data_IF_525372475554
#
_entry.id   IF_525372475554
#
_cell.length_a   1.000
_cell.length_b   1.000
_cell.length_c   1.000
_cell.angle_alpha   90.00
_cell.angle_beta   90.00
_cell.angle_gamma   90.00
#
_symmetry.space_group_name_H-M   'P 1'
#
loop_
_entity.id
_entity.type
_entity.pdbx_description
1 polymer ?
#
# COMPACT_ATOMS: atom_id res chain seq x y z
N UNK A 1 -2.90 12.56 20.79
CA UNK A 1 -3.45 13.14 19.78
C UNK A 1 -4.63 12.45 19.02
N UNK A 2 -5.74 12.69 18.35
CA UNK A 2 -6.53 11.78 17.59
C UNK A 2 -7.13 12.96 16.73
N UNK A 3 -7.56 12.40 15.48
CA UNK A 3 -8.06 13.66 14.26
C UNK A 3 -9.56 14.37 14.52
N UNK A 4 -10.50 13.72 15.83
CA UNK A 4 -11.36 14.82 16.86
C UNK A 4 -10.95 15.74 17.95
N UNK A 5 -9.65 15.58 17.94
CA UNK A 5 -9.08 16.58 18.87
C UNK A 5 -8.34 17.79 18.02
N UNK A 6 -8.45 17.57 16.84
CA UNK A 6 -8.19 18.61 15.75
C UNK A 6 -8.85 19.94 15.78
N UNK A 7 -9.11 20.62 16.45
CA UNK A 7 -9.97 22.05 16.10
C UNK A 7 -9.69 22.71 15.44
N UNK A 8 -10.51 23.87 15.20
CA UNK A 8 -9.90 25.05 14.49
C UNK A 8 -8.65 25.70 15.20
N UNK A 9 -8.72 26.22 16.31
CA UNK A 9 -7.67 26.81 16.81
C UNK A 9 -6.63 26.38 17.06
N UNK A 10 -6.17 24.91 17.12
CA UNK A 10 -5.33 23.89 17.03
C UNK A 10 -4.78 23.91 15.64
N UNK A 11 -5.07 23.66 14.43
CA UNK A 11 -5.28 23.74 13.04
C UNK A 11 -4.48 25.35 12.83
N UNK A 12 -4.79 26.21 13.57
CA UNK A 12 -4.22 27.90 13.33
C UNK A 12 -3.48 27.73 14.17
N UNK A 13 -3.02 27.54 14.60
CA UNK A 13 -1.29 26.95 15.78
C UNK A 13 -0.21 26.38 14.62
N UNK A 14 -0.90 25.39 13.93
CA UNK A 14 0.20 24.40 13.25
C UNK A 14 0.67 24.98 12.18
N UNK A 15 0.04 25.57 11.07
CA UNK A 15 0.20 26.60 9.75
C UNK A 15 1.05 28.07 10.04
N UNK A 16 1.28 28.09 8.85
CA UNK A 16 1.76 29.29 8.30
C UNK A 16 0.44 30.49 8.62
N UNK A 17 0.37 32.00 8.94
CA UNK A 17 -0.78 32.41 8.45
C UNK A 17 -1.27 32.56 7.39
N UNK A 18 -0.50 32.16 6.23
CA UNK A 18 -0.69 32.50 4.79
C UNK A 18 -1.63 31.08 4.56
N UNK A 19 -0.36 30.03 4.89
CA UNK A 19 -1.39 28.76 4.13
C UNK A 19 -2.59 28.33 5.30
N UNK A 20 -2.87 28.72 5.94
CA UNK A 20 -3.76 28.46 6.33
C UNK A 20 -4.94 29.79 6.22
N UNK A 21 -4.93 30.64 5.54
CA UNK A 21 -5.47 31.38 4.89
C UNK A 21 -6.19 30.86 3.21
N UNK A 22 -5.14 30.32 2.69
CA UNK A 22 -5.38 29.51 1.67
C UNK A 22 -5.99 28.29 1.80
N UNK A 23 -5.47 27.29 2.60
CA UNK A 23 -6.53 26.32 3.27
C UNK A 23 -7.86 26.57 3.37
N UNK A 24 -8.69 27.23 3.78
CA UNK A 24 -10.02 27.81 4.49
C UNK A 24 -10.57 28.10 2.65
N UNK A 25 -9.54 28.67 2.19
CA UNK A 25 -10.40 29.00 0.73
C UNK A 25 -10.44 28.01 -0.37
N UNK A 26 -9.70 26.95 0.21
CA UNK A 26 -9.77 25.95 -0.88
C UNK A 26 -10.74 24.88 -0.09
N UNK A 27 -10.98 24.68 1.03
CA UNK A 27 -11.86 23.96 1.95
C UNK A 27 -13.44 24.63 1.54
N UNK A 28 -13.63 26.25 1.76
CA UNK A 28 -14.76 27.28 1.45
C UNK A 28 -15.31 26.59 -0.42
N UNK A 29 -14.25 27.10 -1.10
CA UNK A 29 -14.61 26.22 -2.56
C UNK A 29 -14.57 24.63 -2.69
N UNK A 30 -14.87 23.80 -1.73
CA UNK A 30 -14.86 22.63 -2.24
C UNK A 30 -14.17 21.81 -3.11
N UNK A 31 -12.94 22.20 -2.52
CA UNK A 31 -11.42 21.56 -3.72
C UNK A 31 -11.00 20.41 -2.63
N UNK A 32 -11.05 19.99 -1.69
CA UNK A 32 -11.29 18.79 -0.69
C UNK A 32 -12.05 17.66 -1.67
N UNK A 33 -11.32 16.82 -2.33
CA UNK A 33 -12.31 16.19 -2.88
C UNK A 33 -11.90 14.44 -2.30
N UNK A 34 -13.01 13.06 -2.50
CA UNK A 34 -12.05 11.97 -2.38
C UNK A 34 -11.65 11.56 -0.52
N UNK A 35 -12.10 12.73 0.49
CA UNK A 35 -12.11 12.61 1.84
C UNK A 35 -12.55 10.82 2.36
N UNK A 36 -11.22 10.30 2.77
CA UNK A 36 -11.56 9.06 3.60
C UNK A 36 -10.75 8.70 4.75
N UNK A 37 -11.31 8.01 5.48
CA UNK A 37 -11.44 8.24 6.99
C UNK A 37 -10.81 6.32 7.42
N UNK A 38 -9.69 6.05 7.69
CA UNK A 38 -9.39 5.02 7.94
C UNK A 38 -8.84 5.26 9.62
N UNK A 39 -8.46 3.92 10.50
CA UNK A 39 -8.32 4.09 11.70
C UNK A 39 -7.42 4.90 12.23
N UNK A 40 -5.81 5.14 11.66
CA UNK A 40 -5.06 5.70 11.73
C UNK A 40 -4.42 7.28 10.77
N UNK A 41 -5.46 7.78 9.72
CA UNK A 41 -5.24 8.10 8.66
C UNK A 41 -6.37 9.21 8.40
N UNK A 42 -6.11 10.03 7.66
CA UNK A 42 -6.75 10.85 6.50
C UNK A 42 -6.27 10.72 5.23
N UNK A 43 -7.47 10.42 4.46
CA UNK A 43 -6.52 10.86 3.24
C UNK A 43 -7.57 11.90 2.24
N UNK A 44 -6.95 12.26 1.16
CA UNK A 44 -8.18 13.15 0.17
C UNK A 44 -7.19 13.90 -1.07
N UNK A 45 -7.57 14.22 -1.88
CA UNK A 45 -7.45 14.98 -2.77
C UNK A 45 -7.77 16.37 -2.88
N UNK A 46 -6.83 17.16 -2.98
CA UNK A 46 -6.40 18.63 -2.62
C UNK A 46 -6.40 19.26 -4.05
N UNK A 47 -8.00 19.93 -4.29
CA UNK A 47 -7.39 21.24 -5.71
C UNK A 47 -6.84 22.08 -5.39
N UNK A 48 -5.56 22.53 -6.02
CA UNK A 48 -5.26 24.18 -6.03
C UNK A 48 -4.80 24.25 -7.70
N UNK A 49 -4.27 24.06 -8.05
CA UNK A 49 -3.83 24.65 -9.20
C UNK A 49 -3.77 23.34 -10.64
N UNK A 50 -3.32 22.08 -9.43
CA UNK A 50 -3.22 20.57 -9.60
C UNK A 50 -4.03 19.92 -8.90
N UNK A 51 -3.96 18.69 -8.90
CA UNK A 51 -5.14 17.58 -8.03
C UNK A 51 -3.31 17.37 -7.05
N UNK A 52 -3.41 17.52 -5.52
CA UNK A 52 -2.45 16.92 -4.83
C UNK A 52 -3.12 15.76 -4.08
N UNK A 53 -2.66 14.89 -4.06
CA UNK A 53 -2.81 13.64 -2.80
C UNK A 53 -2.30 14.17 -1.98
N UNK A 54 -3.28 13.51 -0.87
CA UNK A 54 -2.62 14.38 0.46
C UNK A 54 -2.69 12.88 1.54
N UNK A 55 -2.17 12.89 2.32
CA UNK A 55 -1.75 11.54 3.48
C UNK A 55 -1.53 12.24 4.93
N UNK A 56 -2.65 12.45 5.65
CA UNK A 56 -1.92 12.81 7.24
C UNK A 56 -2.19 11.73 8.27
N UNK A 57 -1.36 11.36 8.77
CA UNK A 57 -1.08 10.18 10.08
C UNK A 57 -1.24 10.51 11.18
N UNK A 58 -1.91 10.08 12.49
CA UNK A 58 -1.60 10.26 13.66
C UNK A 58 -0.85 8.92 14.04
N UNK A 59 0.84 9.07 14.72
CA UNK A 59 0.98 7.79 15.88
C UNK A 59 1.47 8.23 16.67
N UNK A 60 1.57 7.67 18.11
CA UNK A 60 1.92 8.26 19.38
C UNK A 60 2.08 9.53 19.77
N UNK A 61 1.02 10.03 19.52
CA UNK A 61 0.84 11.61 19.39
C UNK A 61 1.32 12.46 18.40
N UNK A 62 2.06 12.23 17.24
CA UNK A 62 2.60 12.67 16.37
C UNK A 62 1.94 12.78 15.25
N UNK A 63 1.67 14.05 14.11
CA UNK A 63 1.49 14.10 13.31
C UNK A 63 2.09 14.01 12.18
N UNK A 64 2.50 13.41 11.35
CA UNK A 64 3.26 12.78 10.18
C UNK A 64 2.33 12.91 8.83
N UNK A 65 2.68 13.80 7.53
CA UNK A 65 1.82 13.61 6.20
C UNK A 65 2.83 13.14 5.41
N UNK A 66 1.85 12.80 3.85
CA UNK A 66 2.51 12.89 2.92
C UNK A 66 2.10 13.71 1.98
N UNK A 67 2.32 14.56 1.08
CA UNK A 67 1.69 15.58 0.32
C UNK A 67 2.73 15.78 -0.80
N UNK A 68 2.17 15.51 -2.26
CA UNK A 68 2.84 15.78 -3.37
C UNK A 68 2.73 16.62 -3.66
N UNK A 69 3.05 18.07 -3.12
CA UNK A 69 2.82 19.65 -3.53
C UNK A 69 4.93 19.75 -3.29
N UNK A 70 5.82 20.68 -4.10
CA UNK A 70 6.70 20.59 -4.43
C UNK A 70 7.27 21.79 -2.81
N UNK A 71 6.40 22.04 -2.23
CA UNK A 71 7.02 22.58 -0.87
C UNK A 71 8.25 21.52 -0.36
N UNK A 72 8.65 22.32 0.33
CA UNK A 72 10.22 22.02 0.95
C UNK A 72 9.59 21.31 2.35
N UNK A 73 10.45 20.01 2.42
CA UNK A 73 9.66 19.30 3.63
C UNK A 73 9.86 20.42 5.30
N UNK A 74 9.10 20.88 5.92
CA UNK A 74 10.02 21.67 6.88
C UNK A 74 8.74 21.45 7.99
N UNK A 75 9.46 22.37 8.99
CA UNK A 75 8.16 22.00 10.40
C UNK A 75 6.84 22.68 10.40
N UNK A 76 6.73 23.37 9.51
CA UNK A 76 5.23 24.14 9.31
C UNK A 76 4.18 22.59 7.95
N UNK A 77 3.17 22.27 8.50
CA UNK A 77 2.39 21.76 7.42
C UNK A 77 1.88 23.01 5.98
N UNK A 78 1.89 22.27 5.01
CA UNK A 78 1.45 22.73 3.56
C UNK A 78 0.00 23.38 3.47
N UNK A 79 0.05 24.15 2.65
CA UNK A 79 -1.60 24.47 2.59
C UNK A 79 -2.39 22.90 2.13
N UNK A 80 -1.95 22.18 1.48
CA UNK A 80 -2.87 21.07 1.38
C UNK A 80 -2.87 20.16 2.52
N UNK A 81 -2.15 19.88 2.98
CA UNK A 81 -2.28 19.26 4.30
C UNK A 81 -3.34 20.17 5.38
N UNK A 82 -3.32 21.03 5.33
CA UNK A 82 -4.18 22.01 6.65
C UNK A 82 -5.28 22.16 5.64
N UNK A 83 -5.59 21.96 4.29
CA UNK A 83 -7.15 21.78 3.62
C UNK A 83 -7.62 20.58 4.04
N UNK A 84 -7.19 19.27 3.77
CA UNK A 84 -7.63 18.51 4.33
C UNK A 84 -7.75 18.38 5.51
N UNK A 85 -7.07 18.96 6.53
CA UNK A 85 -7.57 18.45 8.10
C UNK A 85 -8.71 19.31 8.73
N UNK A 86 -8.54 20.83 7.93
CA UNK A 86 -9.68 21.47 8.15
C UNK A 86 -11.17 21.23 7.46
N UNK A 87 -11.20 20.29 6.19
CA UNK A 87 -12.25 19.78 5.65
C UNK A 87 -12.83 18.87 6.50
N UNK A 88 -11.61 17.87 7.49
CA UNK A 88 -12.10 16.30 7.82
C UNK A 88 -12.81 17.20 9.15
N UNK A 89 -12.43 18.29 10.62
CA UNK A 89 -13.01 19.50 10.97
C UNK A 89 -14.12 19.94 10.72
N UNK A 90 -14.75 20.58 9.86
CA UNK A 90 -15.99 21.07 8.97
C UNK A 90 -16.93 19.77 8.96
N UNK A 91 -16.68 18.96 8.24
CA UNK A 91 -17.85 18.21 7.55
C UNK A 91 -16.75 16.49 7.91
N UNK A 92 -17.12 16.20 9.00
CA UNK A 92 -15.99 14.75 9.11
C UNK A 92 -17.08 13.84 8.38
N UNK A 93 -18.44 13.61 7.61
CA UNK A 93 -19.54 13.02 7.53
C UNK A 93 -19.18 12.73 5.92
N UNK A 94 -18.68 13.65 4.99
CA UNK A 94 -18.12 13.96 3.83
C UNK A 94 -16.98 12.54 3.54
N UNK A 95 -16.25 12.41 4.12
CA UNK A 95 -15.17 11.22 4.64
C UNK A 95 -15.53 9.78 4.49
N UNK A 96 -15.43 9.09 3.36
CA UNK A 96 -15.79 7.74 3.64
C UNK A 96 -14.90 7.17 4.70
N UNK A 97 -15.75 6.70 5.89
CA UNK A 97 -15.40 5.82 6.88
C UNK A 97 -14.91 4.17 6.40
N UNK A 98 -13.59 3.68 5.76
CA UNK A 98 -13.53 2.82 5.46
C UNK A 98 -13.86 1.68 6.41
N UNK A 99 -13.91 1.52 7.83
CA UNK A 99 -14.64 0.36 8.63
C UNK A 99 -15.66 0.50 8.55
N UNK A 100 -16.75 1.52 8.26
CA UNK A 100 -18.24 1.86 8.28
C UNK A 100 -18.47 0.86 6.90
N UNK A 101 -17.72 1.32 5.96
CA UNK A 101 -17.65 0.73 4.37
C UNK A 101 -18.18 -0.47 4.50
N UNK A 102 -16.80 -1.07 5.40
CA UNK A 102 -16.96 -3.10 5.37
C UNK A 102 -17.91 -3.27 6.42
N UNK A 103 -18.48 -2.88 6.70
CA UNK A 103 -19.09 -3.36 8.13
C UNK A 103 -20.63 -3.36 7.49
N UNK A 104 -20.49 -2.48 6.49
CA UNK A 104 -21.75 -1.97 5.43
C UNK A 104 -21.70 -3.31 4.59
N UNK A 105 -20.84 -3.35 3.55
CA UNK A 105 -20.54 -4.62 2.73
C UNK A 105 -20.57 -6.01 3.30
N UNK A 106 -20.33 -5.94 4.50
CA UNK A 106 -20.76 -7.68 5.28
C UNK A 106 -22.11 -7.88 5.15
N UNK A 107 -22.59 -6.99 5.13
CA UNK A 107 -24.74 -6.87 5.36
C UNK A 107 -25.22 -7.83 3.93
N UNK A 108 -24.76 -7.21 2.79
CA UNK A 108 -24.92 -8.00 1.44
C UNK A 108 -24.58 -9.36 1.25
N UNK A 109 -25.48 -9.66 0.89
CA UNK A 109 -25.45 -11.43 0.19
C UNK A 109 -23.93 -11.14 -0.67
N UNK A 110 -23.86 -12.30 -1.16
CA UNK A 110 -22.93 -12.33 -2.66
C UNK A 110 -23.02 -11.66 -3.62
N UNK A 111 -24.75 -12.24 -4.23
CA UNK A 111 -25.39 -11.99 -5.13
C UNK A 111 -25.44 -10.04 -5.31
N UNK A 112 -25.59 -9.60 -4.24
CA UNK A 112 -25.88 -8.26 -4.32
C UNK A 112 -24.60 -7.55 -4.37
N UNK A 113 -23.53 -8.37 -3.77
CA UNK A 113 -22.06 -7.58 -3.88
C UNK A 113 -21.34 -8.02 -5.56
N UNK A 114 -21.76 -8.80 -5.68
CA UNK A 114 -21.63 -9.09 -7.55
C UNK A 114 -22.40 -7.96 -8.43
N UNK A 115 -23.19 -7.45 -8.44
CA UNK A 115 -24.54 -7.01 -8.99
C UNK A 115 -23.84 -5.15 -8.49
N UNK A 116 -23.57 -4.82 -7.37
CA UNK A 116 -22.91 -3.78 -7.16
C UNK A 116 -21.58 -3.87 -7.63
N UNK A 117 -20.71 -4.64 -8.34
CA UNK A 117 -19.29 -4.47 -8.31
C UNK A 117 -19.72 -4.83 -10.23
N UNK A 118 -20.49 -4.91 -10.69
CA UNK A 118 -20.52 -5.18 -12.08
C UNK A 118 -21.32 -3.68 -12.62
N UNK A 119 -22.20 -2.84 -11.74
CA UNK A 119 -23.08 -1.66 -11.85
C UNK A 119 -21.86 -0.76 -11.97
N UNK A 120 -20.76 -0.54 -10.46
CA UNK A 120 -19.31 -0.21 -10.83
C UNK A 120 -18.51 0.47 -11.85
N UNK A 121 -18.53 -1.26 -12.58
CA UNK A 121 -17.36 -1.67 -14.20
C UNK A 121 -18.24 -1.01 -15.15
N UNK A 122 -19.70 -0.88 -15.34
CA UNK A 122 -19.97 -0.25 -15.85
C UNK A 122 -20.14 1.45 -16.23
N UNK A 123 -20.07 1.78 -14.96
CA UNK A 123 -19.85 3.29 -14.68
C UNK A 123 -18.59 4.66 -14.08
N UNK A 124 -17.69 2.89 -14.03
CA UNK A 124 -16.17 3.67 -14.10
C UNK A 124 -15.40 3.09 -14.54
N UNK A 125 -14.21 3.22 -15.59
CA UNK A 125 -13.43 2.72 -16.21
C UNK A 125 -12.43 1.96 -15.45
N UNK A 126 -11.73 2.34 -14.27
CA UNK A 126 -10.56 1.90 -13.32
C UNK A 126 -11.21 0.86 -12.62
N UNK A 127 -12.21 0.32 -12.35
CA UNK A 127 -13.28 -0.57 -11.73
C UNK A 127 -13.54 -1.90 -12.86
N UNK A 128 -13.67 -1.29 -14.22
CA UNK A 128 -13.86 -2.23 -15.66
C UNK A 128 -12.50 -2.66 -15.84
N UNK A 129 -11.41 -2.24 -15.41
CA UNK A 129 -9.93 -2.06 -15.39
C UNK A 129 -9.22 -3.45 -14.47
N UNK A 130 -9.65 -3.02 -13.09
CA UNK A 130 -9.41 -3.97 -12.00
C UNK A 130 -9.78 -5.30 -12.52
N UNK A 131 -11.07 -5.38 -12.57
CA UNK A 131 -11.76 -6.46 -13.08
C UNK A 131 -11.21 -7.47 -13.96
N UNK A 132 -10.87 -6.40 -15.24
CA UNK A 132 -9.99 -7.40 -16.27
C UNK A 132 -8.32 -8.36 -16.45
N UNK A 133 -8.10 -7.30 -14.91
CA UNK A 133 -6.30 -7.68 -14.87
C UNK A 133 -6.97 -9.27 -14.12
N UNK A 134 -7.82 -10.05 -13.37
CA UNK A 134 -7.87 -10.90 -13.23
C UNK A 134 -7.89 -12.14 -13.61
N UNK A 135 -7.83 -12.31 -15.07
CA UNK A 135 -7.49 -13.30 -15.84
C UNK A 135 -6.55 -13.23 -16.27
N UNK A 136 -5.13 -12.75 -15.76
CA UNK A 136 -3.81 -12.32 -15.86
C UNK A 136 -3.05 -14.10 -15.52
N UNK A 137 -2.42 -14.33 -16.39
CA UNK A 137 -0.73 -15.03 -16.52
C UNK A 137 -0.02 -15.07 -15.43
N UNK A 138 0.66 -16.14 -14.95
CA UNK A 138 1.82 -15.74 -13.52
C UNK A 138 2.77 -14.70 -14.32
N UNK A 139 2.96 -14.43 -15.81
CA UNK A 139 3.98 -14.12 -16.41
C UNK A 139 3.69 -12.71 -16.44
N UNK A 140 2.34 -12.10 -16.71
CA UNK A 140 1.59 -11.20 -16.78
C UNK A 140 1.81 -10.26 -15.64
N UNK A 141 1.06 -11.20 -14.19
CA UNK A 141 1.72 -10.85 -12.73
C UNK A 141 3.14 -10.47 -12.22
N UNK A 142 3.86 -11.25 -12.64
CA UNK A 142 5.56 -10.89 -12.78
C UNK A 142 5.79 -9.97 -13.34
N UNK A 143 5.19 -9.20 -14.62
CA UNK A 143 5.78 -8.21 -15.88
C UNK A 143 4.88 -6.60 -15.06
N UNK A 144 3.65 -6.88 -14.51
CA UNK A 144 3.12 -6.20 -13.42
C UNK A 144 4.14 -5.80 -12.65
N UNK A 145 4.66 -6.35 -11.58
CA UNK A 145 5.84 -6.42 -10.84
C UNK A 145 6.80 -5.40 -11.21
N UNK A 146 7.57 -5.99 -11.91
CA UNK A 146 8.61 -5.28 -12.68
C UNK A 146 8.24 -3.81 -12.89
N UNK A 147 6.91 -3.40 -13.76
CA UNK A 147 6.55 -2.13 -14.16
C UNK A 147 6.71 -1.22 -12.72
N UNK A 148 6.18 -1.54 -11.58
CA UNK A 148 6.04 -1.22 -10.18
C UNK A 148 7.29 -0.78 -10.02
N UNK A 149 8.41 -1.77 -9.65
CA UNK A 149 9.73 -1.74 -9.31
C UNK A 149 10.49 -0.99 -10.58
N UNK A 150 10.39 -0.62 -11.53
CA UNK A 150 10.67 0.67 -12.57
C UNK A 150 10.36 1.83 -12.43
N UNK A 151 8.56 1.97 -11.86
CA UNK A 151 8.73 3.38 -11.64
C UNK A 151 8.93 3.62 -10.49
N UNK A 152 9.47 2.89 -9.74
CA UNK A 152 9.94 3.27 -7.81
C UNK A 152 11.23 4.11 -8.44
N UNK A 153 12.01 2.79 -8.87
CA UNK A 153 13.09 3.36 -9.27
C UNK A 153 13.61 4.61 -10.46
N UNK A 154 12.82 4.56 -11.12
CA UNK A 154 12.91 6.30 -11.63
C UNK A 154 12.02 7.33 -11.09
N UNK A 155 11.61 7.07 -9.55
CA UNK A 155 11.05 8.10 -9.28
C UNK A 155 9.98 8.29 -9.49
N UNK A 156 9.13 8.14 -10.55
CA UNK A 156 7.62 8.25 -11.31
C UNK A 156 6.70 7.84 -10.45
N UNK A 157 6.70 6.74 -9.56
CA UNK A 157 5.48 6.76 -8.55
C UNK A 157 6.04 6.69 -7.39
N UNK A 158 4.82 7.20 -6.31
CA UNK A 158 5.10 7.44 -5.14
C UNK A 158 4.93 5.64 -4.23
N UNK A 159 6.09 5.83 -3.86
CA UNK A 159 6.06 4.59 -2.41
C UNK A 159 4.89 4.00 -2.36
N UNK A 160 3.98 4.49 -1.64
CA UNK A 160 2.94 4.51 -0.78
C UNK A 160 1.58 3.86 -2.19
N UNK A 161 1.76 4.39 -3.52
CA UNK A 161 0.72 3.91 -4.72
C UNK A 161 1.36 2.71 -5.19
N UNK A 162 2.79 2.35 -4.73
CA UNK A 162 3.61 1.28 -5.71
C UNK A 162 3.20 0.07 -4.64
N UNK A 163 3.35 0.24 -3.00
CA UNK A 163 2.91 -0.65 -2.45
C UNK A 163 1.35 -1.17 -2.32
N UNK A 164 0.55 -0.07 -2.29
CA UNK A 164 -0.42 -0.77 -2.83
C UNK A 164 -1.11 -1.57 -4.10
N UNK A 165 0.08 -0.91 -5.12
CA UNK A 165 0.01 -2.21 -6.62
C UNK A 165 0.95 -3.28 -6.14
N UNK A 166 1.57 -3.48 -5.52
CA UNK A 166 2.30 -5.22 -4.82
C UNK A 166 1.21 -5.54 -4.04
N UNK A 167 0.67 -4.72 -3.42
CA UNK A 167 -0.47 -5.60 -2.63
C UNK A 167 -1.43 -6.25 -3.45
N UNK A 168 -1.60 -5.50 -4.63
CA UNK A 168 -2.64 -6.33 -5.41
C UNK A 168 -1.90 -7.53 -5.89
N UNK A 169 -0.65 -8.08 -6.70
CA UNK A 169 0.03 -9.09 -6.58
C UNK A 169 0.14 -10.05 -5.60
N UNK A 170 -0.01 -9.68 -4.22
CA UNK A 170 -0.20 -10.40 -3.36
C UNK A 170 -1.45 -10.91 -3.29
N UNK A 171 -2.76 -10.41 -3.86
CA UNK A 171 -3.58 -10.71 -3.40
C UNK A 171 -4.09 -12.09 -4.40
N UNK A 172 -3.33 -11.88 -5.65
CA UNK A 172 -3.80 -12.05 -6.91
C UNK A 172 -2.46 -13.77 -6.48
N UNK A 173 -1.97 -13.68 -6.25
CA UNK A 173 -1.49 -14.82 -5.34
C UNK A 173 -1.47 -15.71 -4.58
N UNK A 174 -2.44 -14.89 -3.55
CA UNK A 174 -3.48 -15.51 -2.55
C UNK A 174 -4.71 -16.65 -3.29
N UNK A 175 -5.22 -16.00 -4.17
CA UNK A 175 -6.30 -16.75 -5.31
C UNK A 175 -6.11 -17.76 -5.90
N UNK A 176 -3.89 -17.56 -6.38
CA UNK A 176 -3.63 -18.86 -7.20
C UNK A 176 -3.41 -20.23 -6.33
N UNK A 177 -3.26 -19.46 -4.91
CA UNK A 177 -2.98 -20.78 -3.61
C UNK A 177 -4.41 -21.39 -3.44
N UNK A 178 -5.10 -20.44 -3.45
CA UNK A 178 -7.03 -20.96 -2.95
C UNK A 178 -7.27 -21.92 -4.15
N UNK A 179 -6.57 -21.59 -4.93
CA UNK A 179 -7.19 -22.38 -6.17
C UNK A 179 -6.41 -24.04 -6.66
N UNK A 180 -5.18 -23.98 -5.46
CA UNK A 180 -4.45 -24.87 -5.53
C UNK A 180 -3.20 -24.87 -6.50
N UNK A 181 -3.20 -23.70 -6.92
CA UNK A 181 -1.68 -23.55 -7.62
C UNK A 181 -0.79 -22.87 -6.66
N UNK A 182 0.05 -23.93 -5.75
CA UNK A 182 0.91 -22.88 -4.50
C UNK A 182 2.05 -23.11 -5.23
N UNK A 183 2.48 -23.60 -6.26
CA UNK A 183 4.06 -23.00 -6.77
C UNK A 183 4.35 -21.80 -7.28
N UNK A 184 2.88 -21.73 -8.19
CA UNK A 184 2.58 -20.11 -8.65
C UNK A 184 2.52 -19.27 -7.73
N UNK A 185 1.80 -19.38 -6.90
CA UNK A 185 1.70 -18.52 -5.52
C UNK A 185 3.04 -18.17 -5.39
N UNK A 186 3.71 -19.39 -4.40
CA UNK A 186 5.23 -19.19 -4.02
C UNK A 186 5.96 -17.79 -5.14
N UNK A 187 6.08 -18.01 -6.66
CA UNK A 187 6.77 -17.88 -6.95
C UNK A 187 6.63 -16.53 -7.56
N UNK A 188 5.31 -16.16 -7.13
CA UNK A 188 5.05 -14.64 -6.92
C UNK A 188 5.83 -13.98 -5.80
N UNK A 189 5.36 -14.64 -5.01
CA UNK A 189 5.89 -13.89 -3.24
C UNK A 189 7.21 -14.14 -3.01
N UNK A 190 8.39 -14.86 -3.74
CA UNK A 190 9.32 -14.95 -3.96
C UNK A 190 9.75 -13.74 -4.55
N UNK A 191 9.05 -13.23 -6.15
CA UNK A 191 9.50 -12.41 -6.88
C UNK A 191 9.28 -10.97 -6.26
N UNK A 192 8.31 -11.15 -5.62
CA UNK A 192 7.67 -9.47 -5.09
C UNK A 192 9.07 -9.26 -3.57
N UNK A 193 9.40 -10.52 -2.85
CA UNK A 193 10.48 -9.95 -1.82
C UNK A 193 11.75 -9.76 -2.27
N UNK A 194 12.03 -10.94 -3.35
CA UNK A 194 13.33 -10.36 -3.97
C UNK A 194 13.85 -9.27 -4.54
N UNK A 195 12.50 -8.43 -4.90
CA UNK A 195 12.29 -7.44 -6.12
C UNK A 195 12.52 -6.46 -5.16
N UNK A 196 11.69 -6.22 -3.96
CA UNK A 196 12.03 -5.38 -2.37
C UNK A 196 13.07 -5.41 -1.75
N UNK A 197 13.99 -6.33 -1.76
CA UNK A 197 15.02 -6.49 -1.20
C UNK A 197 16.03 -6.21 -1.97
N UNK A 198 16.26 -6.07 -3.70
CA UNK A 198 16.99 -5.77 -4.58
C UNK A 198 17.42 -4.09 -4.54
N UNK A 199 15.90 -3.49 -4.52
CA UNK A 199 15.67 -2.10 -5.13
C UNK A 199 16.13 -1.19 -3.30
N UNK A 200 15.84 -1.74 -2.10
CA UNK A 200 16.43 -1.59 -0.98
C UNK A 200 18.05 -1.50 -0.86
N UNK A 201 18.53 -2.54 -1.21
CA UNK A 201 20.00 -2.80 -1.54
C UNK A 201 20.15 -1.72 -2.53
N UNK A 202 20.13 -1.70 -3.86
CA UNK A 202 20.26 -0.02 -4.43
C UNK A 202 20.07 1.03 -4.09
N UNK A 203 19.32 1.15 -3.22
CA UNK A 203 18.95 2.37 -3.02
C UNK A 203 19.80 2.74 -1.39
N UNK A 204 20.24 1.87 -0.75
CA UNK A 204 20.93 1.78 0.52
C UNK A 204 20.05 2.71 1.09
N UNK A 205 18.78 1.78 1.09
CA UNK A 205 17.78 2.44 2.08
C UNK A 205 17.06 1.25 2.74
N UNK A 206 17.29 0.92 4.15
CA UNK A 206 16.91 -0.30 5.09
C UNK A 206 15.10 -0.21 5.26
N UNK A 207 14.81 0.67 4.27
CA UNK A 207 12.62 0.34 4.27
C UNK A 207 12.64 1.53 3.30
N UNK A 208 12.57 0.90 2.15
CA UNK A 208 11.81 1.68 1.13
C UNK A 208 9.96 1.29 1.23
N UNK A 209 10.00 0.22 1.50
CA UNK A 209 8.38 -0.44 1.85
C UNK A 209 8.08 0.11 2.97
N UNK A 210 6.71 -0.64 3.72
CA UNK A 210 6.55 -0.87 4.89
C UNK A 210 7.22 -1.92 5.40
N UNK A 211 7.64 -2.05 6.75
CA UNK A 211 8.58 -3.16 7.62
C UNK A 211 7.32 -4.66 7.44
N UNK A 212 6.20 -4.20 7.59
CA UNK A 212 4.76 -5.08 7.53
C UNK A 212 5.06 -6.09 6.09
N UNK A 213 5.12 -5.19 5.23
CA UNK A 213 5.22 -5.80 3.52
C UNK A 213 6.00 -7.06 3.64
N UNK A 214 6.99 -6.18 3.90
CA UNK A 214 8.76 -7.76 3.48
C UNK A 214 8.30 -9.10 4.67
N UNK A 215 7.68 -8.78 6.12
CA UNK A 215 7.98 -9.60 6.50
C UNK A 215 6.41 -10.27 6.60
N UNK A 216 5.36 -9.97 5.87
CA UNK A 216 4.24 -10.35 5.54
C UNK A 216 4.73 -12.00 4.32
N UNK A 217 5.26 -11.01 3.23
CA UNK A 217 5.58 -12.02 1.92
C UNK A 217 6.50 -12.73 2.30
N UNK A 218 7.76 -12.50 3.31
CA UNK A 218 8.34 -13.94 3.54
C UNK A 218 7.63 -15.08 4.30
N UNK A 219 6.91 -14.22 5.66
CA UNK A 219 6.42 -15.68 5.94
C UNK A 219 5.48 -16.60 5.56
N UNK A 220 4.63 -15.63 4.50
CA UNK A 220 3.95 -16.54 3.39
C UNK A 220 4.63 -17.26 2.42
N UNK A 221 5.48 -16.86 2.01
CA UNK A 221 6.66 -17.43 1.13
C UNK A 221 7.62 -18.94 1.86
N UNK A 222 7.66 -18.69 3.02
CA UNK A 222 7.98 -19.87 3.53
C UNK A 222 6.07 -20.50 3.89
N UNK A 223 5.34 -20.37 4.29
CA UNK A 223 3.78 -20.69 4.71
C UNK A 223 4.04 -21.96 2.99
N UNK A 224 4.24 -21.46 1.80
CA UNK A 224 3.91 -21.96 0.56
C UNK A 224 5.05 -23.29 0.51
N UNK A 225 6.21 -23.17 1.19
CA UNK A 225 7.50 -24.35 0.88
C UNK A 225 7.00 -25.50 1.78
N UNK A 226 6.41 -25.10 2.93
CA UNK A 226 5.68 -25.96 4.06
C UNK A 226 4.24 -26.94 3.17
N UNK A 227 3.44 -25.93 2.48
CA UNK A 227 2.22 -26.62 2.15
C UNK A 227 2.58 -27.72 0.83
N UNK A 228 3.39 -26.81 -0.26
CA UNK A 228 3.60 -28.00 -1.58
C UNK A 228 3.81 -29.01 -1.24
N UNK A 229 2.84 -30.13 -1.60
CA UNK A 229 3.68 -31.53 -1.48
C UNK A 229 3.84 -31.84 -2.91
N UNK A 230 4.08 -30.75 -3.94
CA UNK A 230 4.64 -31.49 -5.20
C UNK A 230 6.28 -30.25 -5.26
N UNK A 231 6.64 -29.70 -3.91
CA UNK A 231 7.75 -28.93 -4.24
C UNK A 231 9.08 -29.40 -5.23
N UNK A 232 8.97 -28.03 -5.80
CA UNK A 232 10.44 -28.45 -7.22
C UNK A 232 11.95 -28.19 -5.82
N UNK A 233 12.31 -28.98 -5.72
CA UNK A 233 13.16 -28.53 -4.42
C UNK A 233 14.57 -27.52 -5.41
N UNK A 234 15.46 -28.65 -6.38
CA UNK A 234 16.06 -27.76 -6.82
C UNK A 234 15.50 -26.36 -6.83
N UNK A 235 14.67 -25.70 -7.37
CA UNK A 235 13.90 -24.35 -7.79
C UNK A 235 14.10 -23.73 -6.52
N UNK A 236 13.20 -24.30 -5.74
CA UNK A 236 13.57 -23.76 -4.45
C UNK A 236 14.63 -23.45 -3.47
N UNK A 237 15.88 -24.34 -4.18
CA UNK A 237 16.95 -24.34 -3.54
C UNK A 237 17.66 -22.78 -3.98
N UNK A 238 17.44 -22.58 -5.38
CA UNK A 238 17.96 -21.58 -5.74
C UNK A 238 17.31 -20.45 -5.74
N UNK A 239 15.95 -19.97 -5.50
CA UNK A 239 15.66 -19.30 -4.64
C UNK A 239 15.70 -18.71 -3.29
N UNK A 240 16.39 -20.16 -2.32
CA UNK A 240 16.87 -19.73 -0.96
C UNK A 240 18.15 -19.14 -1.16
N UNK A 241 18.96 -19.53 -2.17
CA UNK A 241 20.10 -19.41 -2.12
C UNK A 241 20.45 -17.70 -2.55
N UNK A 242 19.41 -17.13 -3.50
CA UNK A 242 19.65 -15.70 -3.76
C UNK A 242 18.89 -15.09 -2.79
N UNK A 243 17.80 -15.46 -1.99
CA UNK A 243 17.80 -14.79 -1.03
C UNK A 243 18.59 -14.97 0.57
N UNK A 244 19.27 -15.61 0.16
CA UNK A 244 20.45 -15.38 1.45
C UNK A 244 21.64 -14.58 1.15
N UNK A 245 21.54 -14.29 -0.17
CA UNK A 245 22.80 -13.40 -1.14
C UNK A 245 22.37 -11.50 -0.55
N UNK A 246 20.75 -11.47 -0.34
CA UNK A 246 20.00 -10.17 0.05
C UNK A 246 20.58 -9.91 1.79
N UNK A 247 20.75 -8.75 1.86
CA UNK A 247 21.47 -8.11 3.08
C UNK A 247 20.28 -8.59 4.24
N UNK A 248 18.96 -8.33 4.34
CA UNK A 248 18.29 -8.85 5.50
C UNK A 248 18.31 -10.21 6.08
N UNK A 249 18.47 -11.36 4.85
CA UNK A 249 19.04 -12.85 5.18
C UNK A 249 20.15 -13.00 5.44
N UNK A 250 20.86 -12.22 5.29
CA UNK A 250 22.32 -12.62 5.87
C UNK A 250 22.83 -11.81 6.65
N UNK A 251 22.03 -11.02 7.54
CA UNK A 251 22.12 -10.60 9.07
C UNK A 251 21.27 -11.05 9.80
N UNK A 252 20.17 -11.72 9.42
CA UNK A 252 19.22 -12.27 10.56
C UNK A 252 18.79 -11.76 10.49
N UNK A 253 17.82 -10.87 10.03
CA UNK A 253 16.84 -10.03 10.31
C UNK A 253 15.08 -11.29 9.88
N UNK A 254 15.74 -11.96 8.64
CA UNK A 254 14.48 -12.92 7.82
C UNK A 254 15.27 -14.08 8.27
N UNK A 255 14.72 -15.11 8.98
CA UNK A 255 15.54 -16.41 8.91
C UNK A 255 15.12 -17.25 8.24
N UNK A 256 15.41 -18.00 7.09
CA UNK A 256 15.51 -19.17 6.61
C UNK A 256 15.69 -20.82 7.14
N UNK A 257 16.35 -20.33 8.43
CA UNK A 257 16.78 -21.53 8.98
C UNK A 257 16.05 -23.04 9.12
N UNK A 258 14.75 -22.62 9.59
CA UNK A 258 14.12 -23.85 9.41
C UNK A 258 13.08 -24.24 8.18
N UNK A 259 13.14 -23.14 7.27
CA UNK A 259 13.26 -23.72 5.88
C UNK A 259 13.77 -24.81 5.43
N UNK A 260 15.39 -24.38 5.33
CA UNK A 260 16.38 -24.67 4.94
C UNK A 260 16.53 -26.51 5.48
N UNK A 261 16.11 -26.39 6.70
CA UNK A 261 16.44 -27.83 7.50
C UNK A 261 15.01 -28.84 7.20
N UNK A 262 14.04 -28.48 6.98
CA UNK A 262 13.03 -29.04 6.04
C UNK A 262 13.35 -29.98 4.79
N UNK A 263 14.19 -28.65 3.99
CA UNK A 263 14.11 -29.19 2.81
C UNK A 263 15.81 -30.10 3.06
N UNK A 264 15.82 -30.48 3.73
CA UNK A 264 17.34 -31.38 4.00
C UNK A 264 18.57 -30.17 3.04
N UNK A 265 18.38 -29.28 3.37
CA UNK A 265 19.46 -28.17 2.56
C UNK A 265 20.85 -27.96 3.61
N UNK A 266 22.07 -27.93 3.20
CA UNK A 266 23.37 -27.19 3.81
C UNK A 266 23.17 -26.35 4.57
N UNK A 267 23.22 -26.32 5.63
CA UNK A 267 23.32 -24.68 6.94
C UNK A 267 24.17 -24.32 6.34
#
# INVERSE_FOLDING_TARGET
MRFEELDAQTLDQIGTPEDNAKARLLVENHQVKHGYRLPDRLRGLVVDEQPFRVEVRIKDDQLTYVCACPQEEGEALCTHVLALLRAWNQEPEKFLNQAELKERLKKYSKRELVDIILDMADRVDAARGILKEEDQGLDDILESIDRVMEEVADDAASLADAEVKLRRSQARADRLAQSGRLAEARSIYFYLLDNILSLEEKFKKEQLFSPDLKKELFEEYCQFIHEDRHLEKELVQQEIEQLESRTPISLGELDLSEVKRELALPG
#
